data_IF_118187955104
#
_entry.id   IF_118187955104
#
_cell.length_a   1.000
_cell.length_b   1.000
_cell.length_c   1.000
_cell.angle_alpha   90.00
_cell.angle_beta   90.00
_cell.angle_gamma   90.00
#
_symmetry.space_group_name_H-M   'P 1'
#
loop_
_entity.id
_entity.type
_entity.pdbx_description
1 polymer ?
#
# COMPACT_ATOMS: atom_id res chain seq x y z
N UNK A 1 7.85 -13.40 4.94
CA UNK A 1 8.33 -13.16 6.15
C UNK A 1 7.24 -11.81 7.01
N UNK A 2 7.28 -12.70 8.14
CA UNK A 2 7.04 -11.52 9.25
C UNK A 2 8.15 -10.47 9.99
N UNK A 3 8.88 -10.82 10.51
CA UNK A 3 10.17 -10.18 10.85
C UNK A 3 11.37 -11.23 10.91
N UNK A 4 12.59 -10.66 11.37
CA UNK A 4 14.14 -11.34 11.05
C UNK A 4 13.39 -12.23 12.71
N UNK A 5 14.11 -13.38 12.60
CA UNK A 5 14.66 -14.44 14.36
C UNK A 5 15.31 -13.37 14.77
N UNK A 6 15.35 -13.23 16.28
CA UNK A 6 15.89 -12.48 17.23
C UNK A 6 16.74 -13.55 17.53
N UNK A 7 17.66 -14.15 16.73
CA UNK A 7 18.71 -14.98 17.11
C UNK A 7 20.16 -14.22 16.45
N UNK A 8 19.93 -12.75 15.93
CA UNK A 8 21.15 -11.53 15.01
C UNK A 8 21.30 -11.42 16.72
N UNK A 9 22.84 -11.02 16.68
CA UNK A 9 23.64 -10.01 17.18
C UNK A 9 23.00 -8.64 17.19
N UNK A 10 22.69 -7.71 18.43
CA UNK A 10 22.54 -5.87 17.90
C UNK A 10 23.57 -5.50 17.01
N UNK A 11 25.03 -5.91 17.08
CA UNK A 11 25.77 -5.56 16.11
C UNK A 11 25.51 -6.06 14.66
N UNK A 12 24.78 -7.22 13.86
CA UNK A 12 24.74 -6.93 12.96
C UNK A 12 23.80 -6.53 12.46
N UNK A 13 23.31 -4.98 13.10
CA UNK A 13 22.36 -4.06 12.64
C UNK A 13 23.19 -2.79 12.98
N UNK A 14 24.07 -2.79 12.70
CA UNK A 14 24.70 -1.80 13.22
C UNK A 14 24.85 -0.18 12.22
N UNK A 15 25.49 -0.84 10.91
CA UNK A 15 25.71 0.14 10.15
C UNK A 15 23.64 0.15 9.26
N UNK A 16 23.02 -0.83 9.23
CA UNK A 16 21.72 -0.52 8.98
C UNK A 16 21.15 -0.89 10.13
N UNK A 17 20.85 -0.29 10.79
CA UNK A 17 19.11 -0.64 11.69
C UNK A 17 17.79 -0.97 10.92
N UNK A 18 17.80 -0.28 9.72
CA UNK A 18 16.29 -0.53 9.33
C UNK A 18 16.24 -1.87 8.93
N UNK A 19 17.31 -2.38 8.82
CA UNK A 19 17.53 -3.77 7.89
C UNK A 19 16.64 -5.00 8.77
N UNK A 20 16.64 -4.93 10.29
CA UNK A 20 15.96 -5.62 11.01
C UNK A 20 14.59 -5.81 11.13
N UNK A 21 13.81 -5.01 10.40
CA UNK A 21 12.43 -4.66 10.15
C UNK A 21 11.92 -4.51 8.68
N UNK A 22 13.14 -5.60 7.79
CA UNK A 22 12.95 -5.34 6.36
C UNK A 22 12.82 -6.98 6.33
N UNK A 23 12.07 -7.56 5.29
CA UNK A 23 11.42 -9.06 4.88
C UNK A 23 11.52 -8.96 3.04
N UNK A 24 11.82 -9.93 2.70
CA UNK A 24 11.79 -10.24 1.57
C UNK A 24 10.10 -10.58 1.46
N UNK A 25 9.75 -10.20 0.06
CA UNK A 25 8.09 -10.68 -0.80
C UNK A 25 8.08 -10.77 -1.91
N UNK A 26 7.28 -11.94 -1.96
CA UNK A 26 6.71 -12.30 -3.51
C UNK A 26 5.39 -12.25 -3.86
N UNK A 27 4.96 -11.80 -5.03
CA UNK A 27 3.52 -12.60 -5.22
C UNK A 27 3.51 -13.67 -6.99
N UNK A 28 2.36 -14.86 -6.41
CA UNK A 28 3.11 -15.49 -7.32
C UNK A 28 1.45 -15.63 -8.03
N UNK A 29 1.54 -15.94 -9.25
CA UNK A 29 0.47 -16.10 -10.16
C UNK A 29 0.02 -17.20 -11.20
N UNK A 30 -0.85 -18.05 -11.12
CA UNK A 30 -0.78 -19.04 -11.75
C UNK A 30 -1.67 -18.69 -13.22
N UNK A 31 -1.26 -17.61 -13.83
CA UNK A 31 -2.36 -16.87 -15.03
C UNK A 31 -0.86 -15.93 -14.99
N UNK A 32 -0.64 -15.74 -16.64
CA UNK A 32 -0.03 -14.35 -17.19
C UNK A 32 -0.39 -12.66 -16.83
N UNK A 33 1.03 -12.38 -15.82
CA UNK A 33 0.35 -11.26 -15.11
C UNK A 33 1.08 -10.38 -15.36
N UNK A 34 1.14 -9.16 -15.24
CA UNK A 34 2.42 -7.98 -15.20
C UNK A 34 3.84 -8.31 -14.23
N UNK A 35 4.64 -8.13 -14.22
CA UNK A 35 5.62 -8.52 -13.27
C UNK A 35 5.54 -6.85 -12.89
N UNK A 36 5.33 -6.61 -11.28
CA UNK A 36 5.31 -5.47 -10.55
C UNK A 36 6.94 -5.63 -9.77
N UNK A 37 7.79 -4.52 -9.76
CA UNK A 37 8.90 -4.42 -9.00
C UNK A 37 8.56 -3.25 -8.32
N UNK A 38 8.43 -3.08 -6.90
CA UNK A 38 8.60 -2.04 -5.75
C UNK A 38 9.49 -2.75 -4.91
N UNK A 39 10.59 -1.77 -4.90
CA UNK A 39 11.79 -2.48 -4.00
C UNK A 39 11.51 -1.95 -2.58
N UNK A 40 10.77 -1.28 -2.07
CA UNK A 40 10.56 -1.24 -0.62
C UNK A 40 8.95 -0.43 -0.52
N UNK A 41 7.74 -1.60 0.16
CA UNK A 41 6.60 -1.25 0.31
C UNK A 41 6.27 -1.54 1.49
N UNK A 42 5.38 -1.07 2.30
CA UNK A 42 4.89 -1.70 3.25
C UNK A 42 3.88 -2.57 3.57
N UNK A 43 3.63 -3.09 4.55
CA UNK A 43 2.44 -4.26 4.67
C UNK A 43 1.10 -4.02 3.87
N UNK A 44 0.89 -3.07 4.48
CA UNK A 44 -0.01 -2.34 4.12
C UNK A 44 -0.56 -1.93 2.41
N UNK A 45 0.27 -2.00 2.01
CA UNK A 45 0.68 -1.68 0.62
C UNK A 45 0.21 -3.11 -0.05
N UNK A 46 0.10 -4.52 0.23
CA UNK A 46 0.07 -5.95 -0.04
C UNK A 46 -1.40 -5.80 -0.97
N UNK A 47 -2.08 -5.17 -0.59
CA UNK A 47 -3.72 -5.21 -0.73
C UNK A 47 -3.93 -4.94 -2.68
N UNK A 48 -3.19 -3.12 -2.73
CA UNK A 48 -2.92 -2.93 -3.73
C UNK A 48 -2.27 -3.31 -4.69
N UNK A 49 -0.97 -4.14 -4.19
CA UNK A 49 -0.44 -4.28 -5.06
C UNK A 49 -0.79 -5.55 -5.66
N UNK A 50 -1.89 -6.51 -4.92
CA UNK A 50 -2.16 -7.88 -5.75
C UNK A 50 -3.51 -7.12 -6.56
N UNK A 51 -4.42 -6.04 -6.75
CA UNK A 51 -4.85 -5.70 -7.35
C UNK A 51 -4.65 -5.27 -8.74
N UNK A 52 -3.48 -4.61 -8.35
CA UNK A 52 -2.58 -3.53 -9.52
C UNK A 52 -1.97 -4.94 -10.28
N UNK A 53 -1.68 -6.54 -9.82
CA UNK A 53 -0.90 -7.71 -10.56
C UNK A 53 -2.35 -7.94 -11.22
N UNK A 54 -3.39 -7.97 -10.94
CA UNK A 54 -4.73 -8.71 -11.45
C UNK A 54 -5.14 -7.88 -12.18
N UNK A 55 -4.75 -6.14 -12.23
CA UNK A 55 -5.49 -5.66 -13.24
C UNK A 55 -7.42 -5.42 -12.83
N UNK A 56 -7.00 -5.73 -11.49
CA UNK A 56 -8.75 -6.03 -10.84
C UNK A 56 -9.54 -4.55 -10.89
N UNK A 57 -10.86 -4.43 -11.37
CA UNK A 57 -11.32 -3.21 -11.00
C UNK A 57 -11.64 -2.72 -9.65
N UNK A 58 -11.29 -1.84 -8.80
CA UNK A 58 -11.32 -1.57 -7.68
C UNK A 58 -12.61 -0.15 -7.21
N UNK A 59 -12.64 -0.09 -6.07
CA UNK A 59 -13.42 1.02 -5.97
C UNK A 59 -12.49 1.75 -5.26
N UNK A 60 -12.77 3.32 -5.63
CA UNK A 60 -11.99 4.44 -5.13
C UNK A 60 -10.99 4.46 -4.63
N UNK A 61 -11.74 3.53 -2.89
CA UNK A 61 -10.53 3.42 -1.74
C UNK A 61 -9.57 2.81 -1.99
N UNK A 62 -9.60 1.81 -3.21
CA UNK A 62 -8.62 1.30 -3.63
C UNK A 62 -7.52 1.35 -4.26
N UNK A 63 -8.26 2.50 -5.60
CA UNK A 63 -7.55 3.22 -6.23
C UNK A 63 -6.62 4.03 -5.66
N UNK A 64 -7.17 4.84 -4.56
CA UNK A 64 -5.98 5.48 -4.16
C UNK A 64 -5.03 5.11 -3.09
N UNK A 65 -5.38 3.81 -2.53
CA UNK A 65 -4.37 2.61 -2.18
C UNK A 65 -3.41 2.64 -3.15
N UNK A 66 -3.35 2.19 -4.57
CA UNK A 66 -3.04 2.35 -5.33
C UNK A 66 -1.89 3.18 -5.85
N UNK A 67 -2.35 4.40 -5.86
CA UNK A 67 -1.88 5.54 -6.03
C UNK A 67 -0.75 6.11 -4.48
N UNK A 68 -1.40 5.57 -3.71
CA UNK A 68 -0.16 5.81 -2.29
C UNK A 68 0.73 4.89 -2.48
N UNK A 69 0.77 3.42 -2.77
CA UNK A 69 1.75 2.73 -3.39
C UNK A 69 2.62 3.05 -4.09
N UNK A 70 2.28 3.56 -5.48
CA UNK A 70 3.36 4.26 -6.26
C UNK A 70 4.36 5.22 -6.43
N UNK A 71 3.53 6.37 -5.39
CA UNK A 71 3.62 7.58 -4.88
C UNK A 71 4.15 7.94 -3.69
N UNK A 72 3.70 7.19 -2.85
CA UNK A 72 3.79 7.86 -1.73
C UNK A 72 3.65 7.21 -0.57
N UNK A 73 4.02 5.77 -0.56
CA UNK A 73 4.44 4.78 0.18
C UNK A 73 4.99 5.70 1.17
N UNK A 74 4.44 4.82 2.27
CA UNK A 74 5.12 5.04 3.88
C UNK A 74 6.28 5.43 3.85
N UNK A 75 7.40 3.95 3.61
CA UNK A 75 8.86 3.97 4.11
C UNK A 75 9.73 5.18 2.50
N UNK A 76 9.09 6.16 2.16
CA UNK A 76 9.62 7.01 1.39
C UNK A 76 9.86 8.04 2.59
N UNK A 77 10.91 8.32 2.51
CA UNK A 77 11.65 9.55 3.83
C UNK A 77 11.50 10.63 3.53
N UNK A 78 10.75 10.95 2.27
CA UNK A 78 10.73 12.25 1.82
C UNK A 78 9.30 12.60 0.95
N UNK A 79 8.28 12.96 0.87
CA UNK A 79 7.39 13.20 -0.06
C UNK A 79 6.98 14.81 0.08
N UNK A 80 7.15 15.14 -1.05
CA UNK A 80 6.92 16.04 -1.65
C UNK A 80 6.03 16.26 -2.66
N UNK A 81 5.37 17.61 -2.81
CA UNK A 81 4.80 18.35 -3.49
C UNK A 81 3.23 16.85 -4.06
N UNK A 82 2.45 16.37 -5.40
CA UNK A 82 1.55 15.55 -5.51
C UNK A 82 1.69 14.22 -4.77
N UNK A 83 3.10 13.55 -4.30
CA UNK A 83 2.94 12.48 -3.31
C UNK A 83 2.84 13.03 -1.69
N UNK A 84 3.04 14.11 -1.51
CA UNK A 84 2.65 14.56 -0.12
C UNK A 84 0.90 14.83 0.00
N UNK A 85 0.69 15.50 -1.22
CA UNK A 85 -1.17 15.20 -1.41
C UNK A 85 -1.55 14.22 -1.37
N UNK A 86 -1.35 13.22 -2.17
CA UNK A 86 -1.76 11.92 -1.83
C UNK A 86 -1.82 11.12 -0.78
N UNK A 87 -0.86 11.28 0.11
CA UNK A 87 -0.72 10.95 1.46
C UNK A 87 -1.62 11.60 2.28
N UNK A 88 -1.91 12.68 2.65
CA UNK A 88 -3.09 13.62 3.35
C UNK A 88 -3.81 12.87 3.06
N UNK A 89 -4.94 13.05 1.42
CA UNK A 89 -5.66 12.58 1.32
C UNK A 89 -6.19 11.58 2.05
N UNK A 90 -5.50 9.91 1.78
CA UNK A 90 -5.67 8.87 2.72
C UNK A 90 -5.90 9.27 3.88
N UNK A 91 -4.79 9.95 4.62
CA UNK A 91 -4.79 10.21 6.00
C UNK A 91 -6.66 10.95 6.60
N UNK A 92 -6.96 11.55 5.62
CA UNK A 92 -8.10 11.96 5.42
C UNK A 92 -8.84 11.05 5.50
N UNK A 93 -9.20 10.19 4.59
CA UNK A 93 -10.13 9.23 4.13
C UNK A 93 -10.04 8.17 5.08
N UNK A 94 -8.63 7.96 6.00
CA UNK A 94 -8.55 6.68 7.22
C UNK A 94 -9.21 8.25 8.50
N UNK A 95 -9.23 9.32 8.42
CA UNK A 95 -9.73 9.42 9.45
C UNK A 95 -11.10 9.63 9.89
N UNK A 96 -11.66 10.08 8.39
CA UNK A 96 -13.23 10.18 8.28
C UNK A 96 -13.71 8.44 8.67
N UNK A 97 -13.20 7.85 8.14
CA UNK A 97 -13.55 6.07 8.29
C UNK A 97 -13.57 5.59 9.96
N UNK A 98 -12.48 6.11 10.95
CA UNK A 98 -12.53 5.27 12.05
C UNK A 98 -12.88 6.82 13.29
N UNK A 99 -12.89 7.82 12.95
CA UNK A 99 -13.17 9.08 14.04
C UNK A 99 -14.15 10.11 13.48
N UNK A 100 -14.20 10.13 11.94
CA UNK A 100 -14.48 11.14 11.32
C UNK A 100 -15.82 11.05 11.41
N UNK A 101 -16.79 12.26 10.62
CA UNK A 101 -18.16 11.89 10.75
C UNK A 101 -18.73 11.77 9.60
N UNK A 102 -18.13 10.75 8.84
CA UNK A 102 -18.62 9.80 7.61
C UNK A 102 -19.20 10.86 6.54
N UNK A 103 -18.31 11.92 6.51
CA UNK A 103 -18.53 12.46 4.95
C UNK A 103 -18.75 11.79 3.96
N UNK A 104 -17.42 10.51 3.59
CA UNK A 104 -17.13 9.67 2.72
C UNK A 104 -18.69 9.16 2.35
N UNK A 105 -19.02 9.20 1.28
CA UNK A 105 -20.14 8.31 0.80
C UNK A 105 -20.06 6.93 0.04
N UNK A 106 -21.01 5.69 0.89
CA UNK A 106 -20.75 4.50 0.91
C UNK A 106 -20.39 4.08 -0.61
N UNK A 107 -20.38 4.79 -1.18
CA UNK A 107 -20.40 4.52 -2.50
C UNK A 107 -18.29 4.39 -3.14
N UNK A 108 -17.47 5.46 -2.40
CA UNK A 108 -16.27 5.81 -2.33
C UNK A 108 -15.68 4.13 -2.24
N UNK A 109 -16.29 2.98 -1.66
CA UNK A 109 -15.61 1.72 -0.59
C UNK A 109 -16.39 1.06 -1.52
N UNK A 110 -17.13 1.10 -2.86
CA UNK A 110 -17.69 0.03 -3.54
C UNK A 110 -17.15 0.21 -5.17
N UNK A 111 -17.09 -1.12 -5.11
CA UNK A 111 -16.27 -1.16 -6.60
C UNK A 111 -17.58 -1.17 -8.36
N UNK A 112 -16.98 0.35 -9.11
CA UNK A 112 -18.21 0.46 -9.85
C UNK A 112 -18.17 -0.83 -10.77
N UNK A 113 -20.12 -1.21 -10.80
CA UNK A 113 -20.49 -1.93 -11.52
C UNK A 113 -21.00 -1.34 -12.98
N UNK A 114 -21.07 -2.32 -14.09
CA UNK A 114 -21.29 -1.32 -15.00
C UNK A 114 -22.72 -1.49 -15.17
N UNK A 115 -23.42 -0.83 -14.88
CA UNK A 115 -24.91 -0.87 -14.86
C UNK A 115 -24.76 -1.40 -16.57
N UNK A 116 -25.42 -2.53 -16.89
CA UNK A 116 -25.46 -3.08 -18.26
C UNK A 116 -26.83 -2.16 -18.49
N UNK A 117 -27.25 -0.95 -19.73
CA UNK A 117 -27.74 -0.72 -20.19
C UNK A 117 -28.81 -2.14 -20.94
#
# INVERSE_FOLDING_TARGET
>A
GDHLPGLYPESAFKNNPESQYQTDYFIWSNFDAPKLNYPLVNSSDFSAMVFEQTNSKVSPYYALLTEVLKKASVDKKALEGEAQEIAEDLKMVEYDLISGKGYLSKDFFKVPTNKSN
#
